data_IF_848297578185
#
_entry.id   IF_848297578185
#
_cell.length_a   1.000
_cell.length_b   1.000
_cell.length_c   1.000
_cell.angle_alpha   90.00
_cell.angle_beta   90.00
_cell.angle_gamma   90.00
#
_symmetry.space_group_name_H-M   'P 1'
#
loop_
_entity.id
_entity.type
_entity.pdbx_description
1 polymer ?
#
# COMPACT_ATOMS: atom_id res chain seq x y z
N UNK A 1 24.61 25.36 -15.00
CA UNK A 1 25.05 23.87 -15.24
C UNK A 1 24.55 22.71 -13.57
N UNK A 2 23.89 22.40 -13.39
CA UNK A 2 23.51 21.65 -11.89
C UNK A 2 24.74 20.61 -11.99
N UNK A 3 25.43 20.47 -11.08
CA UNK A 3 26.91 19.46 -10.65
C UNK A 3 25.71 18.17 -10.65
N UNK A 4 26.47 16.96 -10.48
CA UNK A 4 26.01 15.15 -11.09
C UNK A 4 25.52 15.27 -9.10
N UNK A 5 26.37 16.09 -7.97
CA UNK A 5 26.43 16.04 -6.75
C UNK A 5 24.96 16.66 -6.11
N UNK A 6 24.94 17.87 -6.53
CA UNK A 6 23.41 18.73 -6.63
C UNK A 6 22.60 17.98 -7.06
N UNK A 7 22.12 17.38 -7.93
CA UNK A 7 21.19 16.84 -8.67
C UNK A 7 21.15 15.46 -7.68
N UNK A 8 22.04 14.58 -7.49
CA UNK A 8 22.07 13.52 -6.66
C UNK A 8 21.36 14.13 -5.15
N UNK A 9 22.32 15.36 -4.05
CA UNK A 9 21.42 15.66 -3.05
C UNK A 9 20.05 15.95 -3.05
N UNK A 10 19.05 17.00 -3.86
CA UNK A 10 17.85 16.73 -4.42
C UNK A 10 17.44 16.22 -4.29
N UNK A 11 17.72 15.07 -5.37
CA UNK A 11 16.63 13.59 -5.62
C UNK A 11 16.72 12.64 -3.83
N UNK A 12 18.05 12.84 -3.26
CA UNK A 12 18.08 12.45 -1.98
C UNK A 12 17.03 13.07 -0.86
N UNK A 13 17.03 14.62 -1.43
CA UNK A 13 15.83 15.56 -0.02
C UNK A 13 14.27 14.85 -0.52
N UNK A 14 14.34 14.74 -1.68
CA UNK A 14 12.92 14.35 -2.74
C UNK A 14 12.46 12.95 -2.12
N UNK A 15 13.29 11.53 -1.83
CA UNK A 15 13.25 10.26 -1.30
C UNK A 15 12.88 10.99 -0.05
N UNK A 16 13.36 11.14 0.70
CA UNK A 16 13.32 10.93 1.97
C UNK A 16 11.76 12.33 2.44
N UNK A 17 11.38 13.29 1.59
CA UNK A 17 10.38 13.79 1.78
C UNK A 17 9.21 12.83 1.59
N UNK A 18 9.31 11.79 0.52
CA UNK A 18 7.94 11.18 -0.14
C UNK A 18 8.61 9.98 1.03
N UNK A 19 9.67 9.90 1.56
CA UNK A 19 9.34 8.36 2.93
C UNK A 19 8.73 8.83 4.13
N UNK A 20 8.81 10.44 4.07
CA UNK A 20 7.72 10.85 5.13
C UNK A 20 6.32 10.86 5.30
N UNK A 21 5.92 11.29 3.94
CA UNK A 21 4.29 11.54 3.11
C UNK A 21 3.86 9.69 3.44
N UNK A 22 4.69 8.70 2.93
CA UNK A 22 4.65 7.74 3.14
C UNK A 22 4.25 7.01 4.24
N UNK A 23 5.25 6.79 5.40
CA UNK A 23 5.12 6.76 6.76
C UNK A 23 3.78 7.63 7.66
N UNK A 24 3.69 9.16 7.12
CA UNK A 24 2.70 9.75 8.28
C UNK A 24 1.10 8.68 7.56
N UNK A 25 1.15 8.52 6.25
CA UNK A 25 -0.12 7.82 5.65
C UNK A 25 -0.13 6.29 6.55
N UNK A 26 0.79 5.30 6.23
CA UNK A 26 0.54 4.45 6.87
C UNK A 26 0.69 4.44 8.61
N UNK A 27 1.37 5.32 8.86
CA UNK A 27 0.77 5.06 10.29
C UNK A 27 -1.16 5.82 10.90
N UNK A 28 -1.50 6.20 10.14
CA UNK A 28 -3.09 6.52 10.31
C UNK A 28 -3.99 5.10 9.98
N UNK A 29 -3.34 4.53 8.49
CA UNK A 29 -4.24 3.39 7.66
C UNK A 29 -3.96 2.14 8.62
N UNK A 30 -2.72 1.92 9.30
CA UNK A 30 -2.66 0.34 10.12
C UNK A 30 -3.20 0.21 10.90
N UNK A 31 -3.54 1.33 11.70
CA UNK A 31 -4.64 0.94 13.22
C UNK A 31 -5.64 0.66 12.73
N UNK A 32 -6.25 0.75 12.25
CA UNK A 32 -7.33 1.07 11.68
C UNK A 32 -7.63 -0.92 10.62
N UNK A 33 -6.78 -1.20 10.08
CA UNK A 33 -6.78 -2.41 9.67
C UNK A 33 -6.32 -3.32 10.70
N UNK A 34 -5.29 -3.39 11.47
CA UNK A 34 -5.41 -4.34 12.50
C UNK A 34 -6.27 -4.42 13.08
N UNK A 35 -6.96 -3.77 13.61
CA UNK A 35 -7.82 -3.36 14.42
C UNK A 35 -9.09 -4.44 13.72
N UNK A 36 -9.33 -4.29 12.27
CA UNK A 36 -10.63 -5.79 11.81
C UNK A 36 -9.75 -6.98 11.23
N UNK A 37 -8.58 -7.08 11.95
CA UNK A 37 -8.49 -8.39 11.82
C UNK A 37 -8.16 -8.98 13.39
N UNK A 38 -8.33 -8.34 14.22
CA UNK A 38 -8.24 -8.26 15.60
C UNK A 38 -6.78 -8.68 16.13
N UNK A 39 -5.93 -8.04 15.21
CA UNK A 39 -4.25 -7.86 15.60
C UNK A 39 -3.91 -6.70 16.75
N UNK A 40 -3.11 -6.78 17.68
CA UNK A 40 -2.97 -6.35 18.39
C UNK A 40 -2.07 -5.38 17.74
N UNK A 41 -1.81 -4.16 18.55
CA UNK A 41 -0.53 -3.43 18.17
C UNK A 41 0.89 -3.47 18.48
N UNK A 42 0.95 -4.42 19.59
CA UNK A 42 1.88 -5.22 20.52
C UNK A 42 2.61 -5.91 19.49
N UNK A 43 1.72 -7.27 18.58
CA UNK A 43 2.32 -7.67 17.82
C UNK A 43 3.01 -7.20 16.32
N UNK A 44 3.20 -5.67 16.26
CA UNK A 44 3.80 -5.06 15.39
C UNK A 44 5.34 -4.92 15.94
N UNK A 45 6.50 -5.34 14.56
CA UNK A 45 7.65 -4.94 14.79
C UNK A 45 7.67 -3.38 14.77
N UNK A 46 8.32 -2.27 15.67
CA UNK A 46 8.39 -1.00 15.98
C UNK A 46 9.04 -0.81 14.59
N UNK A 47 9.31 0.33 14.20
CA UNK A 47 10.09 0.95 13.47
C UNK A 47 10.04 0.33 11.07
N UNK A 48 9.48 -0.17 11.54
CA UNK A 48 8.70 -0.65 10.13
C UNK A 48 8.30 0.20 8.96
N UNK A 49 7.68 0.76 9.67
CA UNK A 49 6.93 2.34 8.39
C UNK A 49 8.38 2.88 8.12
N UNK A 50 8.93 3.31 8.72
CA UNK A 50 9.90 3.81 8.02
C UNK A 50 11.04 3.16 7.30
N UNK A 51 11.10 1.83 7.46
CA UNK A 51 11.86 0.88 6.38
C UNK A 51 10.75 0.39 5.38
N UNK A 52 9.43 0.46 5.26
CA UNK A 52 8.51 0.40 4.12
C UNK A 52 8.62 1.40 3.50
N UNK A 53 8.88 2.93 4.25
CA UNK A 53 8.81 4.02 3.50
C UNK A 53 9.66 4.47 2.61
N UNK A 54 11.49 3.90 3.06
CA UNK A 54 12.22 4.46 2.62
C UNK A 54 12.54 3.08 1.07
N UNK A 55 12.12 1.92 1.43
CA UNK A 55 12.34 0.89 0.50
C UNK A 55 11.27 1.16 -0.54
N UNK A 56 9.93 1.81 -0.56
CA UNK A 56 8.98 2.59 -1.73
C UNK A 56 9.48 3.58 -1.95
N UNK A 57 10.07 4.54 -1.41
CA UNK A 57 10.58 5.85 -1.93
C UNK A 57 11.79 5.76 -2.90
N UNK A 58 12.53 4.89 -2.62
CA UNK A 58 13.83 4.14 -3.48
C UNK A 58 13.59 3.59 -5.09
N UNK A 59 12.13 2.74 -4.70
CA UNK A 59 11.93 2.19 -6.38
C UNK A 59 10.68 3.14 -6.79
N UNK A 60 10.18 3.92 -6.16
CA UNK A 60 9.18 5.37 -6.86
C UNK A 60 10.27 6.08 -7.66
N UNK A 61 11.07 6.30 -6.81
CA UNK A 61 12.36 7.31 -7.15
C UNK A 61 12.82 6.87 -8.60
N UNK A 62 13.11 5.43 -8.86
CA UNK A 62 13.73 4.84 -10.07
C UNK A 62 12.56 4.65 -10.99
N UNK A 63 11.55 4.61 -10.61
CA UNK A 63 10.66 4.77 -11.24
C UNK A 63 9.65 6.17 -12.03
N UNK A 64 10.12 7.32 -11.32
CA UNK A 64 10.24 8.53 -11.62
C UNK A 64 11.08 9.03 -13.32
N UNK A 65 11.75 8.52 -13.11
CA UNK A 65 13.21 8.98 -13.93
C UNK A 65 12.80 8.65 -15.17
N UNK A 66 11.46 7.33 -15.06
CA UNK A 66 11.31 6.85 -16.97
C UNK A 66 9.64 7.37 -16.97
N UNK A 67 9.23 8.11 -15.70
CA UNK A 67 7.89 8.57 -15.70
C UNK A 67 7.54 10.38 -16.24
N UNK A 68 8.82 11.14 -16.44
CA UNK A 68 8.44 12.82 -16.41
C UNK A 68 8.45 13.16 -14.66
N UNK A 69 8.57 12.94 -13.72
CA UNK A 69 8.54 13.75 -12.56
C UNK A 69 7.08 12.74 -11.14
N UNK A 70 6.22 12.34 -12.61
CA UNK A 70 5.37 11.57 -12.05
C UNK A 70 4.63 10.15 -12.08
N UNK A 71 4.69 9.72 -10.54
CA UNK A 71 4.45 8.35 -10.14
C UNK A 71 2.98 8.00 -10.11
N UNK A 72 2.18 7.10 -11.09
CA UNK A 72 0.99 6.79 -10.70
C UNK A 72 0.57 6.14 -9.40
N UNK A 73 -0.63 6.49 -8.80
CA UNK A 73 -1.20 6.79 -7.54
C UNK A 73 -1.50 5.04 -7.37
N UNK A 74 -1.46 4.74 -8.29
CA UNK A 74 -1.51 3.11 -7.81
C UNK A 74 -0.16 2.39 -7.57
N UNK A 75 0.93 2.79 -8.21
CA UNK A 75 2.36 2.42 -7.84
C UNK A 75 2.66 2.86 -6.77
N UNK A 76 2.29 3.96 -6.58
CA UNK A 76 2.66 4.62 -4.87
C UNK A 76 1.92 3.20 -4.10
N UNK A 77 0.42 2.98 -3.75
CA UNK A 77 0.54 2.35 -2.82
C UNK A 77 0.88 0.69 -3.30
N UNK A 78 0.88 0.39 -4.71
CA UNK A 78 0.99 -0.93 -4.75
C UNK A 78 2.61 -1.63 -4.19
N UNK A 79 3.14 -0.70 -4.55
CA UNK A 79 4.89 -0.60 -3.86
C UNK A 79 4.91 -0.58 -2.51
N UNK A 80 4.02 0.24 -1.61
CA UNK A 80 4.11 0.73 -0.71
C UNK A 80 3.68 -1.01 0.14
N UNK A 81 2.62 -1.63 -0.26
CA UNK A 81 2.05 -2.56 0.26
C UNK A 81 3.13 -3.81 -0.24
N UNK A 82 3.97 -4.05 -0.94
CA UNK A 82 4.68 -4.91 -1.58
C UNK A 82 5.74 -5.16 -0.31
N UNK A 83 5.97 -3.72 -0.14
CA UNK A 83 7.22 -3.64 0.47
C UNK A 83 6.83 -4.15 2.23
N UNK A 84 5.72 -4.03 3.14
CA UNK A 84 4.72 -4.56 3.87
C UNK A 84 4.62 -5.95 3.84
N UNK A 85 4.46 -6.61 2.79
CA UNK A 85 4.41 -7.66 2.77
C UNK A 85 5.68 -8.17 2.70
N UNK A 86 6.70 -7.63 2.39
CA UNK A 86 7.84 -8.34 1.97
C UNK A 86 8.96 -7.97 3.42
N UNK A 87 8.38 -7.24 4.63
CA UNK A 87 9.23 -7.04 5.53
C UNK A 87 8.39 -8.00 6.05
N UNK A 88 7.06 -8.02 6.17
CA UNK A 88 6.66 -9.18 7.51
C UNK A 88 6.40 -8.01 8.81
N UNK A 89 5.92 -6.95 9.10
CA UNK A 89 6.29 -6.60 10.01
C UNK A 89 5.59 -7.25 11.82
N UNK A 90 4.25 -8.12 11.06
CA UNK A 90 4.10 -8.75 12.28
C UNK A 90 4.28 -10.51 11.94
N UNK A 91 5.66 -10.48 12.99
CA UNK A 91 6.00 -12.02 13.33
C UNK A 91 5.37 -12.78 13.64
N UNK A 92 4.38 -12.59 15.03
CA UNK A 92 3.35 -13.82 15.33
C UNK A 92 2.34 -13.03 15.47
N UNK A 93 1.14 -13.62 14.70
CA UNK A 93 -0.23 -13.43 14.79
C UNK A 93 -1.00 -14.68 14.97
N UNK A 94 -1.55 -14.54 16.03
CA UNK A 94 -3.21 -15.46 16.53
C UNK A 94 -4.08 -15.23 16.31
N UNK A 95 -5.03 -15.89 15.67
CA UNK A 95 -6.48 -16.01 15.76
C UNK A 95 -6.84 -15.41 17.30
N UNK A 96 -8.79 -15.24 17.28
CA UNK A 96 -9.21 -15.01 18.75
C UNK A 96 -8.95 -16.27 19.33
N UNK A 97 -9.25 -17.77 18.30
CA UNK A 97 -8.88 -18.99 18.96
C UNK A 97 -7.49 -19.35 19.12
N UNK A 98 -6.53 -18.67 19.09
CA UNK A 98 -5.11 -18.46 19.23
C UNK A 98 -4.34 -20.08 19.22
N UNK A 99 -5.05 -19.49 17.43
CA UNK A 99 -4.21 -20.49 16.08
C UNK A 99 -3.37 -19.49 15.34
N UNK A 100 -2.47 -20.07 15.04
CA UNK A 100 -1.00 -19.42 14.01
C UNK A 100 -1.76 -19.37 12.81
N UNK A 101 -2.01 -17.83 12.49
CA UNK A 101 -2.28 -17.13 11.46
C UNK A 101 -0.84 -16.48 10.40
N UNK A 102 -0.70 -17.74 9.99
CA UNK A 102 0.56 -17.21 9.09
C UNK A 102 0.78 -16.41 7.91
N UNK A 103 -0.68 -16.04 7.29
CA UNK A 103 -0.59 -15.56 6.34
C UNK A 103 -0.82 -13.81 6.55
N UNK A 104 -1.11 -13.30 7.98
CA UNK A 104 -1.73 -11.80 8.00
C UNK A 104 -0.69 -10.68 7.59
N UNK A 105 0.23 -10.66 7.08
CA UNK A 105 1.47 -9.81 6.23
C UNK A 105 0.77 -9.75 5.32
N UNK A 106 0.56 -10.98 4.10
CA UNK A 106 -0.31 -10.95 2.73
C UNK A 106 -1.30 -9.98 2.82
N UNK A 107 -2.34 -10.70 4.11
CA UNK A 107 -3.93 -10.20 4.23
C UNK A 107 -3.51 -8.60 4.72
N UNK A 108 -2.90 -7.92 5.73
CA UNK A 108 -2.51 -6.19 5.65
C UNK A 108 -2.04 -5.66 4.75
N UNK A 109 -1.21 -6.51 3.62
CA UNK A 109 -0.71 -6.01 2.85
C UNK A 109 -1.82 -5.20 1.70
N UNK A 110 -2.52 -6.42 1.36
CA UNK A 110 -3.62 -6.13 1.30
C UNK A 110 -4.61 -5.40 0.85
N UNK A 111 -5.34 -5.00 2.20
CA UNK A 111 -6.08 -4.45 3.02
C UNK A 111 -5.68 -3.02 2.76
N UNK A 112 -4.24 -2.93 3.05
CA UNK A 112 -3.75 -1.60 2.83
C UNK A 112 -4.09 -1.11 2.43
N UNK A 113 -3.62 -1.56 0.68
CA UNK A 113 -3.75 -1.73 -0.66
C UNK A 113 -5.11 -1.13 -0.96
N UNK A 114 -5.88 -1.43 -0.57
CA UNK A 114 -7.19 -1.23 -1.11
C UNK A 114 -7.89 -0.12 0.27
N UNK A 115 -7.28 0.60 1.10
CA UNK A 115 -7.71 1.41 1.90
C UNK A 115 -7.27 2.46 1.80
N UNK A 116 -5.70 2.45 1.07
CA UNK A 116 -4.97 3.88 0.60
C UNK A 116 -5.60 4.08 -0.27
N UNK A 117 -6.10 3.19 -1.24
CA UNK A 117 -6.80 3.51 -2.63
C UNK A 117 -8.28 4.20 -1.78
N UNK A 118 -8.96 4.14 -1.17
CA UNK A 118 -10.27 4.91 -0.76
C UNK A 118 -9.77 6.14 -0.68
N UNK A 119 -8.59 5.94 0.10
CA UNK A 119 -8.23 7.46 0.94
C UNK A 119 -7.87 8.33 0.04
N UNK A 120 -7.13 8.00 -1.07
CA UNK A 120 -6.77 8.33 -2.26
C UNK A 120 -8.03 8.78 -3.30
N UNK A 121 -9.00 7.98 -3.15
CA UNK A 121 -9.90 8.75 -3.83
C UNK A 121 -11.18 9.89 -3.08
N UNK A 122 -10.85 9.77 -1.98
CA UNK A 122 -11.27 10.57 -1.38
C UNK A 122 -10.34 12.12 -1.06
N UNK A 123 -9.56 12.02 -1.43
CA UNK A 123 -8.62 13.40 -2.05
C UNK A 123 -8.68 14.20 -3.26
N UNK A 124 -9.22 12.97 -4.32
CA UNK A 124 -9.79 13.10 -5.45
C UNK A 124 -10.88 13.97 -5.43
N UNK A 125 -11.94 13.29 -5.02
CA UNK A 125 -13.67 13.84 -4.48
C UNK A 125 -12.64 15.58 -3.98
N UNK A 126 -12.15 15.80 -2.97
CA UNK A 126 -11.92 16.85 -2.06
C UNK A 126 -11.30 18.11 -2.88
N UNK A 127 -10.32 17.59 -4.11
CA UNK A 127 -10.07 18.29 -5.58
C UNK A 127 -11.03 18.61 -6.53
N UNK A 128 -12.34 17.66 -6.76
CA UNK A 128 -12.74 17.94 -8.01
C UNK A 128 -14.33 17.85 -7.51
N UNK A 129 -14.56 17.89 -6.07
CA UNK A 129 -15.99 18.04 -6.42
C UNK A 129 -16.80 16.74 -6.56
N UNK A 130 -18.10 16.62 -7.22
CA UNK A 130 -19.09 16.06 -6.99
C UNK A 130 -18.97 15.14 -8.34
N UNK A 131 -18.16 15.55 -9.58
CA UNK A 131 -17.74 14.77 -10.36
C UNK A 131 -16.79 13.23 -10.24
N UNK A 132 -16.34 13.55 -9.22
CA UNK A 132 -15.75 12.46 -9.02
C UNK A 132 -16.14 11.77 -7.44
N UNK A 133 -17.38 11.81 -6.92
CA UNK A 133 -18.05 11.22 -6.36
C UNK A 133 -18.89 10.31 -6.70
N UNK A 134 -19.26 10.38 -7.87
CA UNK A 134 -19.55 8.77 -8.77
C UNK A 134 -18.56 7.74 -9.05
N UNK A 135 -17.61 8.15 -9.35
CA UNK A 135 -16.47 7.36 -9.58
C UNK A 135 -15.67 6.72 -8.05
N UNK A 136 -15.34 7.54 -7.30
CA UNK A 136 -15.28 6.97 -5.69
C UNK A 136 -16.18 6.39 -5.48
N UNK A 137 -16.99 6.42 -5.43
CA UNK A 137 -18.35 5.34 -4.77
C UNK A 137 -18.46 3.72 -5.30
N UNK A 138 -17.91 4.29 -6.87
CA UNK A 138 -17.93 2.75 -7.67
C UNK A 138 -16.57 2.14 -7.50
N UNK A 139 -15.47 2.67 -7.45
CA UNK A 139 -14.22 1.81 -6.97
C UNK A 139 -14.88 1.56 -5.31
N UNK A 140 -14.99 2.08 -4.31
CA UNK A 140 -15.32 1.58 -3.03
C UNK A 140 -16.35 0.42 -3.20
N UNK A 141 -17.42 0.30 -3.96
CA UNK A 141 -18.70 -0.69 -3.96
C UNK A 141 -17.17 -2.23 -5.08
N UNK A 142 -16.57 -2.03 -5.16
CA UNK A 142 -16.05 -3.05 -6.31
C UNK A 142 -15.13 -3.58 -5.37
N UNK A 143 -13.61 -2.66 -4.05
CA UNK A 143 -13.35 -2.82 -3.00
C UNK A 143 -14.33 -3.74 -2.43
N UNK A 144 -15.04 -3.23 -2.05
CA UNK A 144 -15.97 -3.95 -0.98
C UNK A 144 -16.14 -5.46 -1.44
N UNK A 145 -16.75 -5.60 -2.94
CA UNK A 145 -17.55 -6.80 -2.87
C UNK A 145 -16.03 -7.73 -3.36
N UNK A 146 -14.77 -7.11 -3.28
CA UNK A 146 -13.45 -7.77 -3.71
C UNK A 146 -13.09 -8.38 -2.34
N UNK A 147 -12.80 -7.44 -1.08
CA UNK A 147 -12.53 -7.74 0.03
C UNK A 147 -14.16 -8.34 0.96
N UNK A 148 -15.19 -9.11 0.33
CA UNK A 148 -16.33 -9.99 0.81
C UNK A 148 -16.17 -11.31 -0.07
N UNK A 149 -15.06 -11.32 -0.95
CA UNK A 149 -15.09 -12.71 -1.40
C UNK A 149 -14.13 -13.56 -0.85
N UNK A 150 -14.08 -14.25 0.26
CA UNK A 150 -13.03 -15.29 0.62
C UNK A 150 -12.30 -16.06 0.00
N UNK A 151 -13.00 -16.59 -1.16
CA UNK A 151 -12.37 -17.49 -2.34
C UNK A 151 -11.45 -16.64 -3.11
N UNK A 152 -11.86 -15.46 -3.44
CA UNK A 152 -10.77 -14.93 -4.40
C UNK A 152 -9.42 -14.10 -3.68
N UNK A 153 -9.79 -14.08 -2.20
CA UNK A 153 -8.83 -13.34 -1.34
C UNK A 153 -7.84 -14.53 -1.02
N UNK A 154 -8.36 -15.58 -0.78
CA UNK A 154 -7.46 -16.77 -0.58
C UNK A 154 -6.95 -17.31 -1.35
N UNK A 155 -7.20 -17.45 -2.62
CA UNK A 155 -6.38 -17.55 -3.86
C UNK A 155 -5.16 -16.59 -3.98
N UNK A 156 -5.42 -15.15 -4.08
CA UNK A 156 -4.52 -14.10 -3.94
C UNK A 156 -3.50 -14.04 -2.69
N UNK A 157 -3.93 -14.37 -1.84
CA UNK A 157 -2.90 -14.93 -0.49
C UNK A 157 -2.25 -15.70 -1.04
N UNK A 158 -2.47 -16.93 -1.45
CA UNK A 158 -2.17 -18.13 -1.76
C UNK A 158 -0.95 -17.72 -3.08
N UNK A 159 -1.41 -17.17 -3.85
CA UNK A 159 -0.30 -16.29 -5.07
C UNK A 159 0.90 -15.63 -4.50
N UNK A 160 0.84 -14.62 -3.47
CA UNK A 160 1.36 -14.09 -2.66
C UNK A 160 2.33 -14.97 -2.03
N UNK A 161 2.44 -15.79 -0.90
CA UNK A 161 3.49 -16.75 -0.53
C UNK A 161 3.90 -17.69 -1.45
N UNK A 162 3.25 -18.11 -2.70
CA UNK A 162 3.92 -19.49 -3.35
C UNK A 162 4.12 -19.05 -4.69
N UNK A 163 3.91 -17.86 -5.35
CA UNK A 163 4.48 -17.41 -6.75
C UNK A 163 5.36 -16.11 -6.55
N UNK A 164 5.63 -15.65 -7.53
CA UNK A 164 6.73 -14.22 -7.65
C UNK A 164 5.46 -13.17 -7.55
N UNK A 165 5.22 -12.52 -6.89
CA UNK A 165 4.04 -11.68 -6.75
C UNK A 165 4.84 -10.19 -6.32
N UNK A 166 5.46 -9.79 -7.90
CA UNK A 166 5.87 -8.45 -7.20
C UNK A 166 5.32 -6.83 -6.82
N UNK A 167 5.72 -6.33 -6.93
CA UNK A 167 4.71 -4.65 -6.55
C UNK A 167 3.85 -4.43 -7.70
N UNK A 168 3.88 -4.65 -9.21
CA UNK A 168 3.29 -5.07 -10.34
C UNK A 168 1.95 -5.58 -10.23
N UNK A 169 2.04 -6.31 -9.56
CA UNK A 169 0.53 -7.23 -9.14
C UNK A 169 0.10 -6.65 -8.67
N UNK A 170 0.21 -5.70 -7.21
CA UNK A 170 -0.43 -5.12 -6.65
C UNK A 170 -1.14 -3.89 -7.64
N UNK A 171 -0.46 -3.52 -8.80
CA UNK A 171 -0.88 -2.37 -9.48
C UNK A 171 -1.99 -2.50 -10.50
N UNK A 172 -1.84 -3.92 -10.92
CA UNK A 172 -2.57 -4.48 -11.55
C UNK A 172 -4.08 -4.65 -11.05
N UNK A 173 -4.48 -5.08 -9.90
CA UNK A 173 -5.23 -5.22 -8.87
C UNK A 173 -5.98 -3.94 -9.02
N UNK A 174 -5.28 -3.35 -8.25
CA UNK A 174 -5.96 -1.73 -7.62
C UNK A 174 -6.22 -1.27 -9.30
N UNK A 175 -5.99 -1.29 -10.23
CA UNK A 175 -6.58 -0.40 -11.71
C UNK A 175 -7.89 -1.36 -12.36
N UNK A 176 -7.82 -2.91 -11.31
CA UNK A 176 -8.99 -3.25 -11.51
C UNK A 176 -10.21 -2.14 -10.99
N UNK A 177 -10.10 -2.07 -10.01
CA UNK A 177 -10.79 -1.21 -9.33
C UNK A 177 -11.15 0.21 -10.07
N UNK A 178 -10.16 0.98 -10.74
CA UNK A 178 -10.63 1.94 -10.97
C UNK A 178 -10.98 2.13 -12.70
N UNK A 179 -11.01 1.39 -13.45
CA UNK A 179 -11.02 1.10 -14.96
C UNK A 179 -12.06 1.43 -14.89
N UNK A 180 -12.83 2.02 -15.61
CA UNK A 180 -14.50 2.34 -16.27
C UNK A 180 -14.33 2.10 -17.48
#
# INVERSE_FOLDING_TARGET
MTTRAEAHQRLRADVDDLAALISDKLERVVPRVLAKYGVEWHEVEPGWFDEVAANTAKDLEKLAVYQNEAVDPHKQIGYAAFWIRKLKPIKIAHTNDKKPFACVNEHLSLWLACEQLVSHMDAVVADRGDQALKLRDEVVSRIHRFLKDAKGISYIVHCMRSRTFGPHHYVILLRQFTVL
#
